data_IF_189287472822
#
_entry.id   IF_189287472822
#
_cell.length_a   1.000
_cell.length_b   1.000
_cell.length_c   1.000
_cell.angle_alpha   90.00
_cell.angle_beta   90.00
_cell.angle_gamma   90.00
#
_symmetry.space_group_name_H-M   'P 1'
#
loop_
_entity.id
_entity.type
_entity.pdbx_description
1 polymer ?
#
# COMPACT_ATOMS: atom_id res chain seq x y z
N UNK A 1 -42.22 -42.81 20.70
CA UNK A 1 -43.11 -42.21 22.12
C UNK A 1 -44.85 -42.21 21.64
N UNK A 2 -45.41 -42.55 21.76
CA UNK A 2 -47.01 -42.93 21.30
C UNK A 2 -47.23 -40.96 21.61
N UNK A 3 -48.09 -40.39 20.32
CA UNK A 3 -48.12 -39.08 20.20
C UNK A 3 -49.35 -39.08 21.36
N UNK A 4 -49.90 -39.70 22.12
CA UNK A 4 -50.49 -39.81 23.16
C UNK A 4 -49.55 -39.07 24.65
N UNK A 5 -48.39 -39.71 24.90
CA UNK A 5 -47.73 -39.31 25.69
C UNK A 5 -47.07 -38.31 25.14
N UNK A 6 -46.85 -37.61 23.44
CA UNK A 6 -46.40 -36.07 23.93
C UNK A 6 -46.82 -35.12 24.10
N UNK A 7 -48.72 -35.12 23.99
CA UNK A 7 -49.14 -34.09 24.03
C UNK A 7 -49.61 -34.31 25.29
N UNK A 8 -49.79 -34.92 26.45
CA UNK A 8 -49.93 -35.04 27.79
C UNK A 8 -48.50 -34.67 28.20
N UNK A 9 -47.36 -34.93 27.93
CA UNK A 9 -46.16 -34.05 28.45
C UNK A 9 -45.47 -32.45 28.19
N UNK A 10 -46.38 -32.04 26.95
CA UNK A 10 -45.73 -31.10 26.74
C UNK A 10 -47.21 -30.32 27.07
N UNK A 11 -47.84 -30.71 27.70
CA UNK A 11 -49.33 -29.74 28.32
C UNK A 11 -49.10 -29.48 30.02
N UNK A 12 -47.51 -30.23 30.70
CA UNK A 12 -47.41 -30.50 31.85
C UNK A 12 -46.26 -29.45 32.01
N UNK A 13 -45.92 -28.43 32.77
CA UNK A 13 -45.43 -27.46 32.92
C UNK A 13 -44.40 -28.18 34.36
N UNK A 14 -43.04 -28.10 34.46
CA UNK A 14 -42.65 -28.47 35.62
C UNK A 14 -43.19 -28.44 36.84
N UNK A 15 -43.47 -27.34 37.39
CA UNK A 15 -44.00 -26.93 38.36
C UNK A 15 -45.13 -27.26 38.89
N UNK A 16 -46.19 -27.62 37.59
CA UNK A 16 -47.34 -27.68 37.94
C UNK A 16 -48.03 -29.66 37.85
N UNK A 17 -46.84 -30.48 37.69
CA UNK A 17 -46.38 -31.34 38.11
C UNK A 17 -46.09 -31.72 39.65
N UNK A 18 -45.08 -30.48 39.72
CA UNK A 18 -44.60 -30.64 41.33
C UNK A 18 -45.48 -30.24 41.90
N UNK A 19 -46.53 -29.39 41.96
CA UNK A 19 -48.01 -29.23 42.84
C UNK A 19 -48.94 -31.12 42.77
N UNK A 20 -48.95 -31.00 41.82
CA UNK A 20 -49.76 -32.18 41.35
C UNK A 20 -49.38 -33.55 42.20
N UNK A 21 -48.33 -33.55 42.50
CA UNK A 21 -47.38 -34.83 43.11
C UNK A 21 -47.52 -34.46 44.93
N UNK A 22 -47.26 -32.99 45.34
CA UNK A 22 -47.61 -32.67 46.54
C UNK A 22 -48.62 -32.73 46.92
N UNK A 23 -49.99 -31.91 46.68
CA UNK A 23 -51.48 -32.69 46.29
C UNK A 23 -51.95 -33.63 47.10
N UNK A 24 -51.00 -34.55 45.82
CA UNK A 24 -51.71 -36.21 45.86
C UNK A 24 -51.06 -36.49 47.65
N UNK A 25 -49.32 -35.97 47.80
CA UNK A 25 -48.78 -36.59 48.83
C UNK A 25 -49.42 -36.43 50.16
N UNK A 26 -50.40 -34.75 50.37
CA UNK A 26 -50.70 -34.08 51.37
C UNK A 26 -52.18 -35.24 51.35
N UNK A 27 -53.14 -34.99 50.48
CA UNK A 27 -54.06 -36.09 50.28
C UNK A 27 -54.07 -37.57 51.07
N UNK A 28 -52.85 -37.93 50.78
CA UNK A 28 -52.61 -39.57 51.17
C UNK A 28 -52.31 -39.65 52.93
N UNK A 29 -51.37 -38.62 52.83
CA UNK A 29 -51.12 -37.99 54.45
C UNK A 29 -52.25 -38.16 54.98
N UNK A 30 -53.34 -36.87 54.63
CA UNK A 30 -54.33 -36.60 55.75
C UNK A 30 -55.16 -37.97 55.81
N UNK A 31 -55.94 -38.34 54.83
CA UNK A 31 -56.27 -39.73 54.57
C UNK A 31 -55.72 -40.67 55.37
N UNK A 32 -54.61 -41.23 55.39
CA UNK A 32 -54.22 -41.90 56.62
C UNK A 32 -53.83 -41.72 57.80
N UNK A 33 -54.15 -39.91 58.10
CA UNK A 33 -54.28 -39.81 59.55
C UNK A 33 -56.13 -39.50 59.83
N UNK A 34 -56.95 -39.52 59.06
CA UNK A 34 -58.06 -39.33 59.26
C UNK A 34 -58.58 -41.19 59.33
N UNK A 35 -58.09 -42.22 58.67
CA UNK A 35 -58.41 -43.48 58.61
C UNK A 35 -57.73 -43.69 60.15
N UNK A 36 -56.56 -43.26 60.72
CA UNK A 36 -56.09 -43.77 61.82
C UNK A 36 -57.42 -43.04 63.14
N UNK A 37 -57.34 -41.59 63.25
CA UNK A 37 -58.40 -41.14 63.71
C UNK A 37 -59.92 -42.28 63.76
N UNK A 38 -60.38 -42.76 62.97
CA UNK A 38 -61.53 -42.95 62.83
C UNK A 38 -61.51 -44.45 62.93
N UNK A 39 -60.03 -44.85 63.31
CA UNK A 39 -60.34 -46.01 63.49
C UNK A 39 -60.23 -47.43 62.73
N UNK A 40 -60.67 -46.96 61.69
CA UNK A 40 -60.39 -47.91 60.22
C UNK A 40 -59.73 -47.66 59.32
N UNK A 41 -59.49 -49.07 58.43
CA UNK A 41 -58.34 -49.50 57.51
C UNK A 41 -56.94 -49.54 58.28
N UNK A 42 -56.78 -50.01 59.49
CA UNK A 42 -55.23 -50.27 60.07
C UNK A 42 -53.97 -50.71 58.65
N UNK A 43 -54.65 -51.53 58.18
CA UNK A 43 -53.83 -51.61 56.79
C UNK A 43 -52.98 -50.76 56.05
N UNK A 44 -54.07 -49.79 56.06
CA UNK A 44 -53.80 -48.93 55.08
C UNK A 44 -53.15 -48.07 55.55
N UNK A 45 -53.16 -47.44 56.98
CA UNK A 45 -52.17 -47.07 58.24
C UNK A 45 -50.95 -46.73 57.90
N UNK A 46 -50.51 -48.49 57.97
CA UNK A 46 -49.30 -49.04 58.22
C UNK A 46 -48.28 -48.79 57.06
N UNK A 47 -49.38 -48.92 55.48
CA UNK A 47 -48.55 -49.23 54.56
C UNK A 47 -48.47 -47.36 53.45
N UNK A 48 -49.56 -46.60 54.28
CA UNK A 48 -49.51 -44.77 53.89
C UNK A 48 -47.63 -44.83 53.94
N UNK A 49 -46.90 -44.75 54.64
CA UNK A 49 -45.90 -44.50 54.77
C UNK A 49 -45.06 -44.85 53.38
N UNK A 50 -44.59 -46.27 53.45
CA UNK A 50 -44.79 -46.69 52.45
C UNK A 50 -45.31 -46.27 50.91
N UNK A 51 -46.30 -45.97 50.52
CA UNK A 51 -47.15 -45.42 49.61
C UNK A 51 -46.34 -43.81 49.46
N UNK A 52 -46.37 -43.02 50.47
CA UNK A 52 -45.35 -42.08 50.30
C UNK A 52 -44.07 -41.26 49.76
N UNK A 53 -43.65 -42.87 50.17
CA UNK A 53 -42.06 -42.76 49.57
C UNK A 53 -42.04 -43.08 48.21
N UNK A 54 -42.95 -44.17 47.44
CA UNK A 54 -42.90 -44.91 46.40
C UNK A 54 -43.60 -43.68 45.73
N UNK A 55 -44.52 -42.84 46.43
CA UNK A 55 -44.94 -41.44 45.60
C UNK A 55 -44.27 -40.25 44.93
N UNK A 56 -43.16 -40.42 46.18
CA UNK A 56 -42.03 -39.45 45.82
C UNK A 56 -40.71 -39.86 44.90
N UNK A 57 -40.86 -41.05 45.08
CA UNK A 57 -39.76 -41.59 44.29
C UNK A 57 -40.29 -41.36 42.53
N UNK A 58 -41.38 -42.04 42.54
CA UNK A 58 -42.43 -41.67 41.13
C UNK A 58 -42.14 -40.34 40.76
N UNK A 59 -42.25 -39.33 41.47
CA UNK A 59 -42.36 -38.16 41.27
C UNK A 59 -40.90 -37.64 40.58
N UNK A 60 -39.65 -38.06 41.28
CA UNK A 60 -38.21 -37.74 40.73
C UNK A 60 -38.11 -38.70 39.47
N UNK A 61 -38.75 -39.49 39.36
CA UNK A 61 -38.73 -40.23 37.81
C UNK A 61 -38.98 -39.26 36.67
N UNK A 62 -40.09 -38.77 37.19
CA UNK A 62 -41.32 -37.79 36.13
C UNK A 62 -40.23 -36.47 36.02
N UNK A 63 -39.79 -35.80 37.14
CA UNK A 63 -39.22 -34.81 36.85
C UNK A 63 -38.08 -34.95 36.23
N UNK A 64 -37.37 -35.72 35.91
CA UNK A 64 -35.98 -35.90 35.55
C UNK A 64 -36.44 -36.39 33.78
N UNK A 65 -37.51 -37.26 33.92
CA UNK A 65 -38.07 -37.74 32.22
C UNK A 65 -38.19 -35.95 31.93
N UNK A 66 -39.13 -34.89 32.41
CA UNK A 66 -39.66 -33.89 31.87
C UNK A 66 -38.68 -33.01 31.88
N UNK A 67 -37.19 -32.96 32.26
CA UNK A 67 -36.28 -32.44 31.95
C UNK A 67 -35.01 -32.45 31.17
N UNK A 68 -35.26 -34.27 30.65
CA UNK A 68 -35.04 -34.40 29.50
C UNK A 68 -35.79 -34.61 28.11
N UNK A 69 -36.43 -33.90 28.00
CA UNK A 69 -37.57 -34.18 27.19
C UNK A 69 -37.11 -33.47 26.22
N UNK A 70 -36.53 -32.10 25.85
CA UNK A 70 -36.44 -30.97 25.35
C UNK A 70 -34.86 -31.46 24.99
N UNK A 71 -34.30 -31.65 25.49
CA UNK A 71 -32.86 -31.50 25.11
C UNK A 71 -31.90 -31.51 24.26
N UNK A 72 -31.56 -30.89 23.81
CA UNK A 72 -31.13 -30.64 22.50
C UNK A 72 -29.62 -29.94 22.36
N UNK A 73 -28.68 -30.56 21.48
CA UNK A 73 -27.08 -29.85 22.03
C UNK A 73 -27.67 -28.25 20.74
N UNK A 74 -28.22 -28.20 20.05
CA UNK A 74 -27.99 -26.75 19.64
C UNK A 74 -28.27 -25.46 20.14
N UNK A 75 -29.42 -26.15 21.08
CA UNK A 75 -29.68 -25.02 22.16
C UNK A 75 -29.48 -25.69 23.81
N UNK A 76 -27.77 -25.70 24.14
CA UNK A 76 -27.45 -26.18 25.47
C UNK A 76 -28.14 -25.54 26.51
N UNK A 77 -27.59 -23.90 26.43
CA UNK A 77 -27.94 -23.18 27.76
C UNK A 77 -29.43 -22.94 27.94
N UNK A 78 -30.24 -23.48 27.25
CA UNK A 78 -32.08 -23.73 27.35
C UNK A 78 -32.21 -25.30 27.60
N UNK A 79 -31.29 -25.99 27.06
CA UNK A 79 -31.74 -27.40 27.57
C UNK A 79 -30.98 -27.35 28.86
N UNK A 80 -29.75 -27.16 29.16
CA UNK A 80 -29.76 -27.17 30.62
C UNK A 80 -30.82 -26.32 31.16
N UNK A 81 -31.27 -25.11 31.60
CA UNK A 81 -32.04 -24.06 32.10
C UNK A 81 -33.48 -25.11 32.79
N UNK A 82 -34.40 -25.57 31.10
CA UNK A 82 -35.05 -26.72 31.13
C UNK A 82 -34.54 -28.20 32.14
N UNK A 83 -33.55 -28.68 32.25
CA UNK A 83 -33.31 -30.04 32.94
C UNK A 83 -33.18 -29.80 34.00
N UNK A 84 -32.27 -28.67 34.84
CA UNK A 84 -32.00 -27.98 35.84
C UNK A 84 -33.68 -27.65 36.65
N UNK A 85 -34.65 -26.84 35.87
CA UNK A 85 -36.19 -27.19 36.29
C UNK A 85 -36.74 -28.65 36.75
N UNK A 86 -36.47 -29.40 35.40
CA UNK A 86 -36.72 -30.80 35.78
C UNK A 86 -36.33 -31.65 37.05
N UNK A 87 -35.09 -31.26 37.30
CA UNK A 87 -34.31 -31.63 38.47
C UNK A 87 -34.93 -30.93 39.77
N UNK A 88 -35.16 -29.64 39.62
CA UNK A 88 -35.95 -28.98 41.12
C UNK A 88 -37.01 -29.69 41.43
N UNK A 89 -37.73 -30.31 40.34
CA UNK A 89 -39.37 -30.76 40.43
C UNK A 89 -39.13 -31.96 41.33
N UNK A 90 -38.40 -33.06 40.67
CA UNK A 90 -37.96 -34.01 40.97
C UNK A 90 -37.06 -33.89 42.45
N UNK A 91 -36.40 -32.86 42.83
CA UNK A 91 -35.51 -33.16 44.22
C UNK A 91 -37.03 -32.70 45.36
N UNK A 92 -37.63 -31.82 45.01
CA UNK A 92 -38.56 -31.32 45.92
C UNK A 92 -39.89 -32.23 46.38
N UNK A 93 -40.32 -33.38 44.94
CA UNK A 93 -41.23 -34.21 45.15
C UNK A 93 -40.47 -35.33 46.26
N UNK A 94 -39.03 -35.98 46.34
CA UNK A 94 -38.17 -37.09 46.71
C UNK A 94 -38.35 -36.62 48.14
N UNK A 95 -37.85 -34.91 48.60
CA UNK A 95 -37.76 -34.90 50.32
C UNK A 95 -38.94 -34.88 50.84
N UNK A 96 -40.07 -34.13 50.27
CA UNK A 96 -42.03 -34.35 50.54
C UNK A 96 -41.68 -35.58 50.82
N UNK A 97 -41.56 -36.79 49.88
CA UNK A 97 -42.66 -37.69 49.73
C UNK A 97 -41.98 -38.49 51.55
N UNK A 98 -40.31 -38.31 51.41
CA UNK A 98 -39.73 -38.94 52.15
C UNK A 98 -40.01 -38.20 53.56
N UNK A 99 -39.96 -37.04 53.93
CA UNK A 99 -40.11 -36.05 54.90
C UNK A 99 -41.37 -36.46 55.36
N UNK A 100 -42.67 -36.55 54.71
CA UNK A 100 -44.33 -37.37 55.19
C UNK A 100 -44.59 -38.21 55.38
N UNK A 101 -43.58 -39.26 54.53
CA UNK A 101 -43.23 -40.82 55.44
C UNK A 101 -42.58 -40.80 56.80
N UNK A 102 -41.65 -40.29 57.00
CA UNK A 102 -41.03 -40.38 58.23
C UNK A 102 -41.85 -39.93 59.36
N UNK A 103 -42.46 -38.26 59.22
CA UNK A 103 -43.43 -37.67 60.24
C UNK A 103 -44.64 -38.73 60.01
N UNK A 104 -45.31 -39.47 59.31
CA UNK A 104 -46.13 -40.40 59.88
C UNK A 104 -45.81 -41.53 60.38
N UNK A 105 -44.67 -41.90 59.78
CA UNK A 105 -44.43 -43.41 60.59
C UNK A 105 -43.94 -42.99 62.06
N UNK A 106 -43.08 -41.54 62.51
CA UNK A 106 -43.29 -40.87 63.76
C UNK A 106 -44.37 -40.70 64.57
N UNK A 107 -45.64 -40.06 64.15
CA UNK A 107 -46.45 -39.70 64.65
C UNK A 107 -47.17 -41.21 64.76
N UNK A 108 -47.58 -42.23 64.17
CA UNK A 108 -48.20 -43.62 64.27
C UNK A 108 -47.65 -44.46 65.38
N UNK A 109 -45.99 -44.24 65.89
CA UNK A 109 -44.98 -45.01 66.79
C UNK A 109 -45.19 -44.30 68.27
N UNK A 110 -45.14 -42.96 68.06
CA UNK A 110 -45.32 -42.22 69.38
C UNK A 110 -46.43 -41.97 70.05
N UNK A 111 -47.35 -42.40 69.70
CA UNK A 111 -49.14 -42.12 70.10
C UNK A 111 -49.21 -43.53 70.06
N UNK A 112 -48.71 -44.34 71.82
CA UNK A 112 -49.20 -45.50 71.82
C UNK A 112 -50.98 -45.58 71.66
N UNK A 113 -51.81 -46.09 71.72
CA UNK A 113 -52.97 -46.16 72.12
C UNK A 113 -53.55 -47.20 73.29
N UNK A 114 -54.10 -47.34 74.65
CA UNK A 114 -54.55 -48.00 75.20
C UNK A 114 -55.30 -48.94 74.98
N UNK A 115 -54.87 -50.55 75.14
CA UNK A 115 -56.18 -51.43 75.65
C UNK A 115 -55.46 -52.70 74.94
N UNK A 116 -54.85 -53.51 75.52
CA UNK A 116 -54.33 -55.22 75.35
C UNK A 116 -53.98 -55.84 76.11
N UNK A 117 -54.55 -55.77 77.48
CA UNK A 117 -53.46 -56.55 79.34
C UNK A 117 -55.13 -57.55 79.03
N UNK A 118 -54.08 -59.04 79.11
CA UNK A 118 -54.59 -60.29 79.77
C UNK A 118 -53.94 -61.25 80.26
N UNK A 119 -54.21 -61.28 81.30
CA UNK A 119 -53.43 -61.67 82.60
C UNK A 119 -53.12 -63.13 82.83
N UNK A 120 -51.84 -63.97 82.84
CA UNK A 120 -51.47 -64.62 84.05
C UNK A 120 -52.67 -65.64 83.78
N UNK A 121 -52.00 -67.34 83.83
CA UNK A 121 -52.17 -68.47 84.13
C UNK A 121 -50.70 -69.11 84.45
N UNK A 122 -50.49 -69.70 86.20
CA UNK A 122 -49.31 -70.43 86.24
C UNK A 122 -48.30 -70.18 86.18
N UNK A 123 -47.63 -69.24 87.71
CA UNK A 123 -46.24 -68.89 87.30
C UNK A 123 -44.59 -70.23 87.77
N UNK A 124 -45.76 -71.33 87.46
CA UNK A 124 -45.26 -72.68 87.83
C UNK A 124 -44.69 -73.28 86.71
N UNK A 125 -45.42 -73.41 85.16
CA UNK A 125 -45.42 -73.88 84.09
C UNK A 125 -44.39 -72.97 83.48
N UNK A 126 -45.25 -71.44 83.72
CA UNK A 126 -44.25 -70.85 83.01
C UNK A 126 -43.10 -70.67 83.45
N UNK A 127 -42.60 -70.77 84.80
CA UNK A 127 -41.12 -70.68 85.32
C UNK A 127 -40.78 -71.94 84.11
N UNK A 128 -40.93 -73.09 84.21
CA UNK A 128 -40.22 -74.31 82.99
C UNK A 128 -40.25 -74.28 81.69
N UNK A 129 -41.63 -73.61 81.25
CA UNK A 129 -41.82 -73.13 80.16
C UNK A 129 -40.70 -72.04 79.35
N UNK A 130 -40.29 -71.64 80.47
CA UNK A 130 -39.42 -70.11 80.06
C UNK A 130 -37.97 -70.56 80.12
N UNK A 131 -38.01 -71.59 80.43
CA UNK A 131 -36.41 -72.16 80.95
C UNK A 131 -36.34 -73.15 80.04
N UNK A 132 -37.22 -74.11 79.41
CA UNK A 132 -36.97 -75.10 78.56
C UNK A 132 -36.97 -73.72 76.83
N UNK A 133 -37.84 -72.44 76.63
CA UNK A 133 -37.54 -71.85 75.82
C UNK A 133 -36.37 -70.91 75.77
N UNK A 134 -36.17 -70.62 77.04
CA UNK A 134 -34.63 -69.96 77.41
C UNK A 134 -33.16 -71.03 76.24
N UNK A 135 -33.58 -72.11 76.79
CA UNK A 135 -32.48 -72.81 76.13
C UNK A 135 -32.62 -73.16 75.33
N UNK A 136 -33.78 -73.33 74.27
CA UNK A 136 -33.97 -73.49 73.02
C UNK A 136 -34.19 -72.29 72.25
N UNK A 137 -34.13 -71.45 72.68
CA UNK A 137 -33.96 -70.05 71.78
C UNK A 137 -32.67 -69.20 71.75
N UNK A 138 -31.57 -69.68 73.38
CA UNK A 138 -30.45 -69.55 73.54
C UNK A 138 -29.84 -70.74 72.74
N UNK A 139 -29.90 -71.53 72.37
CA UNK A 139 -29.21 -72.59 71.32
C UNK A 139 -30.13 -72.50 70.04
N UNK A 140 -31.43 -71.81 69.83
CA UNK A 140 -31.62 -71.78 68.64
C UNK A 140 -31.01 -70.30 68.00
N UNK A 141 -31.30 -69.51 69.11
CA UNK A 141 -30.06 -68.39 68.40
C UNK A 141 -28.57 -68.45 68.13
N UNK A 142 -27.92 -69.64 69.28
CA UNK A 142 -26.96 -69.65 68.64
C UNK A 142 -26.34 -70.84 67.78
N UNK A 143 -27.11 -71.56 66.84
CA UNK A 143 -27.38 -71.48 65.60
C UNK A 143 -27.31 -70.99 64.89
N UNK A 144 -28.58 -70.29 64.61
CA UNK A 144 -28.72 -69.13 63.91
C UNK A 144 -27.72 -67.73 63.34
N UNK A 145 -26.65 -67.67 64.58
CA UNK A 145 -25.86 -66.94 64.51
C UNK A 145 -24.80 -67.47 64.15
N UNK A 146 -24.31 -69.19 64.41
CA UNK A 146 -23.22 -69.78 63.70
C UNK A 146 -23.96 -69.86 62.46
N UNK A 147 -24.86 -70.09 61.96
CA UNK A 147 -25.07 -70.41 60.59
C UNK A 147 -25.19 -68.39 59.72
N UNK A 148 -25.39 -67.26 60.50
CA UNK A 148 -25.08 -66.34 60.06
C UNK A 148 -23.40 -66.04 59.86
N UNK A 149 -23.17 -66.33 60.54
CA UNK A 149 -21.56 -65.70 61.02
C UNK A 149 -20.38 -66.75 59.49
N UNK A 150 -21.43 -67.97 59.28
CA UNK A 150 -20.35 -68.80 58.39
C UNK A 150 -21.21 -68.25 57.07
N UNK A 151 -22.40 -67.75 56.72
CA UNK A 151 -22.63 -66.97 55.90
C UNK A 151 -22.16 -65.48 55.64
N UNK A 152 -21.98 -65.01 56.69
CA UNK A 152 -20.99 -63.84 56.42
C UNK A 152 -19.42 -64.07 55.96
N UNK A 153 -19.57 -65.22 56.57
CA UNK A 153 -17.79 -65.56 56.36
C UNK A 153 -17.56 -65.69 54.85
N UNK A 154 -18.56 -66.34 53.79
CA UNK A 154 -19.10 -67.04 52.83
C UNK A 154 -19.02 -65.78 52.41
N UNK A 155 -19.57 -65.27 52.00
CA UNK A 155 -20.09 -63.56 51.43
C UNK A 155 -19.15 -63.13 51.36
N UNK A 156 -18.23 -62.54 52.59
CA UNK A 156 -16.98 -61.98 52.68
C UNK A 156 -15.62 -62.30 51.66
N UNK A 157 -16.23 -63.67 51.82
CA UNK A 157 -14.78 -64.60 51.14
C UNK A 157 -15.22 -64.21 49.42
N UNK A 158 -16.20 -64.70 49.36
CA UNK A 158 -16.89 -64.18 47.85
C UNK A 158 -16.87 -63.33 47.22
N UNK A 159 -17.45 -61.91 47.93
CA UNK A 159 -17.34 -60.70 47.63
C UNK A 159 -16.10 -59.94 47.37
N UNK A 160 -15.17 -60.38 48.27
CA UNK A 160 -13.64 -60.98 47.97
C UNK A 160 -12.87 -61.27 47.43
N UNK A 161 -13.26 -62.31 46.85
CA UNK A 161 -12.49 -63.30 45.13
C UNK A 161 -12.94 -62.82 44.62
N UNK A 162 -14.17 -61.98 43.93
CA UNK A 162 -15.31 -61.27 43.01
C UNK A 162 -14.23 -60.15 42.75
N UNK A 163 -13.81 -59.17 44.07
CA UNK A 163 -13.58 -57.93 43.63
C UNK A 163 -12.27 -58.24 43.41
N UNK A 164 -11.09 -59.43 43.51
CA UNK A 164 -9.88 -59.21 43.19
C UNK A 164 -10.03 -59.60 41.84
N UNK A 165 -10.71 -60.75 41.40
CA UNK A 165 -11.09 -60.72 40.00
C UNK A 165 -11.20 -59.49 38.99
N UNK A 166 -12.13 -59.32 39.34
CA UNK A 166 -12.40 -57.68 38.20
C UNK A 166 -11.89 -57.01 38.33
N UNK A 167 -10.90 -56.50 39.72
CA UNK A 167 -9.69 -55.75 39.88
C UNK A 167 -8.37 -56.18 38.92
N UNK A 168 -7.98 -57.43 38.99
CA UNK A 168 -7.02 -58.03 38.21
C UNK A 168 -7.34 -58.06 36.76
N UNK A 169 -8.46 -58.27 36.50
CA UNK A 169 -9.09 -57.92 34.93
C UNK A 169 -9.23 -56.39 34.79
N UNK A 170 -9.37 -55.31 35.30
CA UNK A 170 -9.24 -54.19 35.09
C UNK A 170 -7.97 -53.85 34.98
N UNK A 171 -7.19 -54.26 35.38
CA UNK A 171 -5.38 -54.15 35.65
C UNK A 171 -4.79 -54.97 34.42
N UNK A 172 -5.04 -55.81 34.21
CA UNK A 172 -4.71 -57.04 32.71
C UNK A 172 -4.89 -55.89 31.42
N UNK A 173 -6.52 -55.30 31.72
CA UNK A 173 -7.18 -54.70 30.41
C UNK A 173 -6.68 -53.11 30.06
N UNK A 174 -5.87 -52.69 31.40
CA UNK A 174 -5.47 -51.26 31.30
C UNK A 174 -3.87 -51.62 30.71
N UNK A 175 -3.33 -52.81 31.62
CA UNK A 175 -1.57 -52.62 30.70
C UNK A 175 -1.73 -53.08 29.37
N UNK A 176 -2.85 -53.92 28.77
CA UNK A 176 -2.94 -54.11 27.55
C UNK A 176 -2.80 -52.48 26.79
N UNK A 177 -3.73 -52.21 27.37
CA UNK A 177 -3.89 -50.98 26.66
C UNK A 177 -3.19 -50.27 26.98
N UNK A 178 -1.96 -49.82 27.65
CA UNK A 178 -1.08 -48.90 27.97
C UNK A 178 0.00 -49.52 27.11
N UNK A 179 0.26 -50.55 26.88
CA UNK A 179 1.56 -51.29 26.42
C UNK A 179 1.30 -51.25 24.64
N UNK A 180 -0.23 -50.90 24.02
CA UNK A 180 -0.87 -50.99 22.70
C UNK A 180 -0.92 -49.34 22.28
N UNK A 181 -1.85 -48.88 22.94
CA UNK A 181 -1.86 -47.53 22.83
C UNK A 181 -0.80 -46.93 22.97
N UNK A 182 -0.42 -46.38 24.13
CA UNK A 182 0.40 -45.42 24.02
C UNK A 182 1.97 -45.89 23.39
N UNK A 183 2.23 -47.50 23.33
CA UNK A 183 3.46 -47.65 22.28
C UNK A 183 3.23 -47.25 20.69
N UNK A 184 1.76 -47.27 20.59
CA UNK A 184 1.70 -46.89 19.05
C UNK A 184 1.75 -45.39 19.01
N UNK A 185 0.98 -44.83 20.61
CA UNK A 185 1.37 -43.33 19.93
C UNK A 185 2.81 -42.79 20.18
N UNK A 186 3.06 -43.50 20.92
CA UNK A 186 5.15 -43.10 21.01
C UNK A 186 5.26 -43.31 19.84
N UNK A 187 5.16 -44.23 19.10
CA UNK A 187 6.02 -44.49 17.89
C UNK A 187 5.95 -43.36 16.47
N UNK A 188 4.35 -42.91 16.75
CA UNK A 188 3.74 -42.11 15.89
C UNK A 188 3.97 -40.60 16.24
N UNK A 189 4.17 -40.14 17.33
CA UNK A 189 4.90 -39.02 17.94
C UNK A 189 6.49 -39.19 17.83
N UNK A 190 7.40 -40.26 17.83
CA UNK A 190 8.74 -39.85 17.18
C UNK A 190 8.65 -39.66 15.82
N UNK A 191 7.63 -40.66 15.38
CA UNK A 191 7.66 -40.61 13.28
C UNK A 191 7.39 -38.95 12.76
N UNK A 192 6.48 -38.44 13.70
CA UNK A 192 6.26 -36.64 13.40
C UNK A 192 7.49 -36.14 13.85
N UNK A 193 8.25 -36.70 15.29
CA UNK A 193 9.24 -35.32 15.40
C UNK A 193 10.62 -35.95 14.31
N UNK A 194 10.25 -36.88 13.63
CA UNK A 194 11.91 -36.65 12.72
C UNK A 194 11.18 -35.91 11.53
N UNK A 195 10.02 -36.17 11.48
CA UNK A 195 9.36 -35.26 9.85
C UNK A 195 9.83 -33.80 10.30
N UNK A 196 9.20 -33.16 11.53
CA UNK A 196 9.70 -32.12 11.95
C UNK A 196 10.86 -31.90 11.80
N UNK A 197 11.75 -32.53 12.27
CA UNK A 197 13.34 -32.62 11.95
C UNK A 197 13.81 -32.15 10.59
N UNK A 198 13.63 -32.91 10.13
CA UNK A 198 13.56 -32.82 8.14
C UNK A 198 13.26 -31.34 8.17
N UNK A 199 12.24 -31.30 8.51
CA UNK A 199 11.47 -30.00 7.98
C UNK A 199 12.44 -28.67 8.53
N UNK A 200 12.90 -28.74 9.74
CA UNK A 200 13.73 -27.71 10.16
C UNK A 200 14.87 -27.63 9.27
N UNK A 201 15.60 -28.78 8.97
CA UNK A 201 16.98 -28.76 7.99
C UNK A 201 16.67 -28.43 7.08
N UNK A 202 15.74 -28.68 6.06
CA UNK A 202 15.04 -28.25 4.74
C UNK A 202 15.06 -26.38 4.66
N UNK A 203 14.24 -26.12 6.19
CA UNK A 203 14.09 -24.94 6.01
C UNK A 203 14.80 -23.64 6.44
N UNK A 204 16.19 -24.38 6.85
CA UNK A 204 17.50 -23.72 7.05
C UNK A 204 18.14 -23.75 6.23
N UNK A 205 17.99 -24.68 4.85
CA UNK A 205 18.78 -24.61 3.73
C UNK A 205 18.36 -23.77 3.01
N UNK A 206 16.93 -23.88 2.87
CA UNK A 206 16.06 -22.57 2.17
C UNK A 206 16.22 -21.54 2.77
N UNK A 207 16.73 -20.93 3.62
CA UNK A 207 16.89 -20.08 4.22
C UNK A 207 18.26 -19.71 4.23
N UNK A 208 19.16 -19.90 3.92
CA UNK A 208 20.52 -19.89 4.01
C UNK A 208 20.98 -19.62 1.99
N UNK A 209 19.98 -19.90 1.32
CA UNK A 209 20.07 -19.89 0.12
C UNK A 209 19.36 -18.55 -0.62
N UNK A 210 18.04 -18.09 0.38
CA UNK A 210 17.77 -16.76 0.53
C UNK A 210 18.18 -15.65 0.72
N UNK A 211 19.04 -16.46 1.59
CA UNK A 211 20.09 -15.04 1.89
C UNK A 211 21.39 -14.61 1.00
N UNK A 212 22.16 -15.66 0.47
CA UNK A 212 23.04 -15.63 -0.78
C UNK A 212 22.17 -14.91 -1.97
N UNK A 213 21.01 -15.17 -2.32
CA UNK A 213 20.30 -14.45 -3.43
C UNK A 213 19.74 -13.57 -3.34
N UNK A 214 19.59 -12.62 -1.70
CA UNK A 214 19.50 -11.67 -1.28
C UNK A 214 20.72 -10.59 -1.66
N UNK A 215 21.81 -11.27 -1.23
CA UNK A 215 23.46 -10.55 -1.40
C UNK A 215 23.51 -10.27 -2.35
N UNK A 216 23.60 -11.14 -3.18
CA UNK A 216 23.90 -11.31 -4.63
C UNK A 216 22.61 -10.26 -5.02
N UNK A 217 21.36 -10.10 -5.14
CA UNK A 217 20.39 -9.14 -6.02
C UNK A 217 21.09 -7.52 -5.11
N UNK A 218 21.21 -7.56 -3.69
CA UNK A 218 21.36 -6.27 -3.28
C UNK A 218 23.15 -5.84 -3.98
N UNK A 219 23.97 -6.52 -4.63
CA UNK A 219 25.16 -6.14 -4.77
C UNK A 219 25.18 -5.96 -6.23
N UNK A 220 24.06 -6.23 -6.82
CA UNK A 220 23.45 -6.24 -8.37
C UNK A 220 22.49 -5.24 -8.70
N UNK A 221 22.11 -4.43 -7.27
CA UNK A 221 20.74 -3.79 -7.78
C UNK A 221 21.56 -2.19 -8.02
N UNK A 222 23.07 -1.68 -7.43
CA UNK A 222 23.68 -1.11 -8.18
C UNK A 222 23.76 -0.77 -9.78
N UNK A 223 24.60 -1.69 -10.00
CA UNK A 223 24.48 -1.89 -11.57
C UNK A 223 22.91 -1.49 -12.54
N UNK A 224 22.35 -2.33 -12.02
CA UNK A 224 21.00 -2.23 -12.47
C UNK A 224 20.27 -0.52 -12.39
N UNK A 225 20.32 -0.13 -11.08
CA UNK A 225 20.19 1.39 -11.11
C UNK A 225 21.04 2.48 -12.06
N UNK A 226 22.71 1.93 -11.93
CA UNK A 226 23.46 2.98 -12.87
C UNK A 226 23.04 2.91 -14.17
N UNK A 227 22.40 1.31 -14.88
CA UNK A 227 22.05 0.71 -15.90
C UNK A 227 20.97 1.76 -16.85
N UNK A 228 19.65 2.07 -15.54
CA UNK A 228 18.33 2.75 -16.19
C UNK A 228 18.93 4.21 -16.25
N UNK A 229 19.99 4.30 -15.34
CA UNK A 229 20.86 6.15 -15.14
C UNK A 229 21.30 6.49 -16.77
N UNK A 230 22.07 5.36 -17.36
CA UNK A 230 22.08 5.67 -18.10
C UNK A 230 21.44 5.66 -19.52
N UNK A 231 20.32 5.25 -19.49
CA UNK A 231 19.14 4.45 -20.98
C UNK A 231 18.54 5.90 -20.17
N UNK A 232 18.05 6.51 -19.45
CA UNK A 232 17.45 8.33 -19.26
C UNK A 232 18.48 8.99 -19.63
N UNK A 233 19.75 9.19 -19.59
CA UNK A 233 20.58 9.98 -19.69
C UNK A 233 20.87 9.87 -21.49
N UNK A 234 20.78 8.57 -21.78
CA UNK A 234 20.55 8.64 -23.23
C UNK A 234 19.47 9.33 -24.41
N UNK A 235 18.28 8.51 -23.59
CA UNK A 235 16.91 9.17 -24.14
C UNK A 235 16.98 10.30 -24.15
N UNK A 236 17.44 11.43 -23.39
CA UNK A 236 17.58 12.94 -23.08
C UNK A 236 18.27 13.58 -24.02
N UNK A 237 19.39 12.93 -24.67
CA UNK A 237 20.33 13.46 -25.72
C UNK A 237 19.88 12.55 -26.94
N UNK A 238 18.63 11.80 -27.36
CA UNK A 238 18.34 11.64 -28.36
C UNK A 238 17.10 12.94 -28.75
N UNK A 239 16.63 13.52 -27.08
CA UNK A 239 15.38 13.87 -27.65
C UNK A 239 15.69 15.29 -28.04
N UNK A 240 17.29 15.81 -27.30
CA UNK A 240 17.68 16.86 -27.60
C UNK A 240 18.57 17.19 -29.11
N UNK A 241 19.15 15.92 -30.08
CA UNK A 241 19.14 15.84 -31.49
C UNK A 241 18.21 15.76 -32.17
N UNK A 242 17.03 15.26 -31.49
CA UNK A 242 15.66 15.58 -32.42
C UNK A 242 15.10 17.25 -32.21
N UNK A 243 15.22 17.77 -31.67
CA UNK A 243 14.50 19.45 -31.18
C UNK A 243 15.65 20.05 -32.11
N UNK A 244 16.89 19.15 -32.33
CA UNK A 244 18.20 20.02 -33.42
C UNK A 244 17.29 20.12 -35.11
N UNK A 245 16.72 18.96 -35.69
CA UNK A 245 16.04 18.95 -36.39
C UNK A 245 15.65 19.28 -37.45
N UNK A 246 14.81 20.38 -36.91
CA UNK A 246 13.95 21.74 -36.95
C UNK A 246 14.69 22.67 -37.63
N UNK A 247 16.09 23.22 -37.49
CA UNK A 247 16.70 23.76 -37.65
C UNK A 247 17.12 23.67 -38.84
N UNK A 248 17.56 22.27 -38.70
CA UNK A 248 18.41 21.57 -39.98
C UNK A 248 17.78 21.33 -41.16
N UNK A 249 16.21 21.13 -41.02
CA UNK A 249 15.20 21.29 -42.20
C UNK A 249 15.22 23.15 -42.18
N UNK A 250 15.21 24.15 -42.03
CA UNK A 250 15.13 25.44 -41.96
C UNK A 250 16.63 25.70 -42.79
N UNK A 251 17.33 25.11 -42.59
CA UNK A 251 18.61 25.03 -43.45
C UNK A 251 18.95 24.75 -44.60
N UNK A 252 18.60 23.52 -44.84
CA UNK A 252 17.91 23.08 -45.90
C UNK A 252 17.55 23.90 -47.07
N UNK A 253 16.24 24.31 -46.27
CA UNK A 253 15.42 25.23 -47.24
C UNK A 253 15.59 26.44 -47.23
N UNK A 254 16.73 27.58 -46.76
CA UNK A 254 17.08 28.57 -47.15
C UNK A 254 18.57 27.87 -48.08
N UNK A 255 18.88 27.07 -48.47
CA UNK A 255 19.92 26.74 -49.10
C UNK A 255 19.32 26.86 -50.26
N UNK A 256 18.10 25.63 -50.43
CA UNK A 256 17.16 25.75 -51.91
C UNK A 256 16.67 26.80 -52.07
N UNK A 257 16.33 28.33 -51.50
CA UNK A 257 15.70 29.23 -51.96
C UNK A 257 17.16 29.80 -52.23
N UNK A 258 18.28 30.03 -51.73
CA UNK A 258 19.30 30.67 -52.47
C UNK A 258 20.02 29.83 -53.49
N UNK A 259 19.84 28.62 -53.48
CA UNK A 259 19.99 28.09 -55.21
C UNK A 259 19.51 28.53 -56.07
N UNK A 260 17.92 28.74 -55.91
CA UNK A 260 17.06 29.16 -56.68
C UNK A 260 16.78 30.23 -57.20
N UNK A 261 17.28 31.70 -56.74
CA UNK A 261 18.10 32.77 -56.55
C UNK A 261 18.83 32.97 -57.52
N UNK A 262 20.08 32.11 -57.43
CA UNK A 262 21.81 31.74 -58.18
C UNK A 262 21.09 31.54 -59.65
N UNK A 263 20.33 30.67 -59.38
CA UNK A 263 19.79 30.04 -60.65
C UNK A 263 19.22 31.14 -61.52
N UNK A 264 18.49 31.70 -60.82
CA UNK A 264 17.65 32.75 -61.81
C UNK A 264 18.65 34.03 -61.84
N UNK A 265 19.15 34.53 -61.64
CA UNK A 265 20.66 35.68 -61.77
C UNK A 265 21.61 34.65 -63.01
N UNK A 266 22.01 33.49 -62.71
CA UNK A 266 22.94 33.33 -64.01
C UNK A 266 21.72 32.91 -65.02
N UNK A 267 20.56 32.36 -64.68
CA UNK A 267 19.53 32.97 -66.30
C UNK A 267 19.80 34.20 -66.89
N UNK A 268 18.99 35.17 -65.68
CA UNK A 268 19.28 36.85 -66.23
C UNK A 268 20.46 37.53 -66.50
N UNK A 269 21.83 36.69 -66.37
CA UNK A 269 23.46 36.85 -66.88
C UNK A 269 23.50 36.26 -68.50
N UNK A 270 22.16 34.80 -68.66
CA UNK A 270 22.99 34.43 -69.85
C UNK A 270 21.60 35.30 -71.03
N UNK A 271 20.85 35.97 -70.39
CA UNK A 271 20.01 36.39 -71.03
C UNK A 271 20.90 37.95 -71.37
N UNK A 272 21.48 38.57 -70.71
CA UNK A 272 22.53 39.75 -70.96
C UNK A 272 23.27 39.34 -71.90
N UNK A 273 23.74 38.00 -72.17
CA UNK A 273 25.02 37.95 -72.59
C UNK A 273 24.11 37.85 -74.14
N UNK A 274 23.27 36.79 -74.67
CA UNK A 274 22.37 36.92 -75.54
C UNK A 274 22.33 38.74 -76.36
N UNK A 275 21.89 39.21 -75.26
CA UNK A 275 21.66 40.97 -75.75
C UNK A 275 22.72 41.65 -76.02
N UNK A 276 24.15 41.34 -75.44
CA UNK A 276 25.39 41.53 -75.84
C UNK A 276 25.83 41.14 -77.29
N UNK A 277 25.22 40.05 -77.26
CA UNK A 277 25.56 39.44 -78.91
C UNK A 277 24.60 39.99 -79.75
N UNK A 278 22.93 40.92 -79.75
CA UNK A 278 22.47 41.46 -80.66
C UNK A 278 23.04 42.92 -80.95
N UNK A 279 23.71 43.30 -79.48
CA UNK A 279 24.48 44.91 -79.91
C UNK A 279 25.23 44.85 -80.54
N UNK A 280 26.57 43.92 -80.66
CA UNK A 280 27.55 43.60 -81.02
C UNK A 280 27.34 43.41 -82.75
N UNK A 281 25.91 43.39 -83.19
CA UNK A 281 25.65 43.14 -84.60
C UNK A 281 25.72 44.36 -84.94
N UNK A 282 24.88 45.91 -84.27
CA UNK A 282 24.59 46.69 -84.32
C UNK A 282 25.71 47.83 -84.23
N UNK A 283 26.84 47.71 -83.34
CA UNK A 283 28.05 48.26 -83.08
C UNK A 283 28.90 48.35 -84.08
N UNK A 284 29.07 47.10 -84.99
CA UNK A 284 30.10 46.81 -85.96
C UNK A 284 29.66 47.85 -87.15
N UNK A 285 28.48 48.10 -87.52
CA UNK A 285 28.76 49.31 -88.74
C UNK A 285 28.67 50.83 -88.57
N UNK A 286 28.77 50.99 -86.93
CA UNK A 286 28.92 52.08 -86.66
C UNK A 286 30.24 52.25 -85.92
N UNK A 287 30.98 51.59 -85.54
CA UNK A 287 32.76 51.77 -85.73
C UNK A 287 33.24 52.14 -87.25
N UNK A 288 32.32 51.24 -88.35
CA UNK A 288 33.23 51.81 -89.92
C UNK A 288 32.59 53.73 -89.73
N UNK A 289 31.50 54.06 -89.30
CA UNK A 289 31.09 55.51 -89.73
C UNK A 289 31.67 56.39 -88.79
N UNK A 290 32.73 55.79 -87.88
CA UNK A 290 33.34 56.43 -86.57
C UNK A 290 35.00 56.57 -87.33
N UNK A 291 35.06 55.85 -87.92
CA UNK A 291 36.84 55.76 -88.40
C UNK A 291 36.36 56.89 -89.10
N UNK A 292 35.89 56.45 -90.63
CA UNK A 292 35.17 57.51 -91.58
C UNK A 292 35.14 59.00 -91.17
N UNK A 293 34.72 59.14 -90.09
CA UNK A 293 34.65 60.51 -89.34
C UNK A 293 36.07 60.99 -89.09
N UNK A 294 36.96 60.27 -88.51
CA UNK A 294 38.30 60.52 -87.79
C UNK A 294 39.26 60.66 -88.78
N UNK A 295 39.08 59.94 -90.35
CA UNK A 295 39.73 60.06 -91.41
C UNK A 295 39.52 61.77 -91.80
N UNK A 296 38.04 62.25 -91.75
CA UNK A 296 37.95 63.78 -92.13
C UNK A 296 38.25 64.69 -91.07
N UNK A 297 38.24 64.32 -90.26
CA UNK A 297 39.00 65.26 -88.60
C UNK A 297 40.46 65.01 -88.75
N UNK A 298 41.31 64.79 -89.57
CA UNK A 298 42.69 64.65 -89.64
C UNK A 298 42.74 65.74 -91.26
N UNK A 299 42.09 65.77 -91.99
CA UNK A 299 42.16 66.60 -93.21
C UNK A 299 41.74 68.04 -92.48
N UNK A 300 40.87 67.97 -91.87
CA UNK A 300 40.69 69.30 -90.86
C UNK A 300 41.71 70.12 -89.84
N UNK A 301 42.51 69.29 -89.30
CA UNK A 301 43.47 69.49 -88.47
C UNK A 301 44.70 69.65 -89.82
N UNK A 302 44.88 69.57 -90.41
CA UNK A 302 45.86 69.80 -91.71
C UNK A 302 45.80 70.87 -92.17
N UNK A 303 44.71 71.73 -92.67
CA UNK A 303 44.11 72.77 -92.79
C UNK A 303 44.29 73.67 -92.00
N UNK A 304 43.66 73.78 -90.31
CA UNK A 304 43.92 74.75 -89.54
C UNK A 304 45.67 74.66 -89.48
N UNK A 305 46.70 73.75 -89.25
CA UNK A 305 47.95 73.85 -88.81
C UNK A 305 48.21 74.78 -90.12
N UNK A 306 47.99 74.65 -91.08
CA UNK A 306 49.12 75.14 -92.57
C UNK A 306 48.48 76.51 -92.20
N UNK A 307 47.12 77.06 -91.82
CA UNK A 307 46.77 78.10 -91.40
C UNK A 307 47.53 79.12 -90.31
N UNK A 308 47.48 78.42 -89.19
CA UNK A 308 48.17 78.47 -87.88
C UNK A 308 49.71 78.74 -88.05
N UNK A 309 49.64 77.57 -88.74
CA UNK A 309 51.97 78.27 -88.99
C UNK A 309 52.27 79.36 -89.63
N UNK A 310 51.11 79.86 -90.57
CA UNK A 310 51.44 81.01 -91.56
C UNK A 310 50.77 82.28 -90.37
N UNK A 311 50.20 82.14 -89.67
CA UNK A 311 50.03 83.11 -88.77
C UNK A 311 51.39 83.37 -87.77
N UNK A 312 51.99 82.40 -87.19
CA UNK A 312 53.10 82.07 -86.26
C UNK A 312 53.91 82.48 -87.15
N UNK A 313 54.44 82.39 -88.21
CA UNK A 313 55.22 82.78 -89.07
C UNK A 313 55.35 84.48 -88.93
N UNK A 314 54.15 84.88 -89.29
CA UNK A 314 53.76 86.37 -88.97
C UNK A 314 53.77 87.02 -88.07
N UNK A 315 53.89 86.35 -86.52
CA UNK A 315 53.91 86.64 -85.51
C UNK A 315 55.59 86.72 -84.82
N UNK A 316 55.96 85.55 -85.56
CA UNK A 316 57.44 85.43 -85.30
C UNK A 316 58.87 86.78 -85.66
N UNK A 317 57.60 87.12 -86.76
CA UNK A 317 58.49 88.26 -87.26
C UNK A 317 58.49 89.75 -86.82
N UNK A 318 56.97 89.56 -86.41
CA UNK A 318 56.72 90.76 -85.36
C UNK A 318 57.56 90.98 -84.03
N UNK A 319 57.56 89.42 -83.40
CA UNK A 319 58.31 88.93 -82.34
C UNK A 319 59.55 89.46 -82.42
N UNK A 320 60.08 89.03 -83.64
CA UNK A 320 61.78 89.67 -83.93
C UNK A 320 62.02 90.73 -83.70
N UNK A 321 61.18 91.79 -84.61
CA UNK A 321 60.99 93.54 -84.52
C UNK A 321 61.42 93.94 -82.70
N UNK A 322 60.26 93.23 -81.83
CA UNK A 322 60.21 93.93 -80.47
C UNK A 322 61.23 93.09 -79.76
N UNK A 323 61.70 92.28 -80.02
CA UNK A 323 63.14 91.67 -79.51
C UNK A 323 64.62 92.48 -79.88
N UNK A 324 64.66 93.20 -80.82
CA UNK A 324 65.66 94.22 -81.04
C UNK A 324 65.01 95.45 -80.24
N UNK A 325 64.01 95.64 -79.81
CA UNK A 325 63.56 96.85 -78.95
C UNK A 325 64.14 96.50 -77.58
N UNK A 326 63.44 95.44 -77.02
CA UNK A 326 63.86 94.74 -76.11
C UNK A 326 65.53 94.70 -75.49
N UNK A 327 66.85 94.78 -76.72
CA UNK A 327 67.65 94.21 -76.49
C UNK A 327 68.77 95.77 -76.24
N UNK A 328 68.11 96.75 -77.18
CA UNK A 328 67.82 98.26 -76.69
C UNK A 328 67.75 98.12 -75.17
N UNK A 329 66.48 98.11 -74.42
CA UNK A 329 66.37 98.14 -73.27
C UNK A 329 67.18 97.03 -71.94
N UNK A 330 67.43 96.42 -72.40
CA UNK A 330 68.28 95.22 -72.32
C UNK A 330 69.72 95.92 -71.84
N UNK A 331 70.24 96.77 -72.30
CA UNK A 331 71.78 96.99 -72.62
C UNK A 331 71.43 98.49 -71.38
N UNK A 332 70.17 99.27 -71.44
CA UNK A 332 70.25 100.13 -70.59
C UNK A 332 69.76 99.81 -69.36
N UNK A 333 69.26 98.04 -69.16
CA UNK A 333 69.16 97.63 -67.82
C UNK A 333 70.47 97.20 -66.93
N UNK A 334 71.33 96.66 -67.66
CA UNK A 334 72.33 96.17 -67.69
C UNK A 334 73.30 97.53 -67.18
N UNK A 335 73.15 98.73 -67.14
CA UNK A 335 73.68 99.61 -66.62
C UNK A 335 72.91 100.31 -65.30
N UNK A 336 71.93 99.90 -64.83
CA UNK A 336 71.26 99.68 -63.55
C UNK A 336 71.32 97.95 -62.57
N UNK A 337 71.79 97.14 -63.10
CA UNK A 337 72.43 96.22 -62.24
C UNK A 337 73.71 95.80 -61.51
N UNK A 338 73.50 96.88 -60.82
CA UNK A 338 74.22 96.81 -59.81
C UNK A 338 73.35 96.42 -58.47
N UNK A 339 72.58 95.88 -57.92
CA UNK A 339 71.81 95.69 -56.65
C UNK A 339 70.79 94.98 -57.22
N UNK A 340 70.71 93.16 -56.53
CA UNK A 340 69.64 93.07 -56.04
C UNK A 340 69.58 91.56 -55.61
N UNK A 341 69.09 90.95 -54.13
CA UNK A 341 69.42 90.15 -53.77
C UNK A 341 68.81 88.76 -53.44
N UNK A 342 69.78 87.77 -52.58
CA UNK A 342 69.34 86.14 -52.41
C UNK A 342 67.33 85.56 -51.70
N UNK A 343 66.87 87.01 -51.07
CA UNK A 343 66.12 86.72 -50.19
C UNK A 343 64.71 86.38 -50.81
N UNK A 344 64.69 86.89 -51.93
CA UNK A 344 63.70 86.68 -53.05
C UNK A 344 62.87 85.19 -52.98
N UNK A 345 64.64 84.43 -53.63
CA UNK A 345 64.34 82.97 -54.06
C UNK A 345 63.60 82.11 -52.56
N UNK A 346 64.15 82.61 -51.51
CA UNK A 346 64.32 81.62 -50.43
C UNK A 346 62.33 82.06 -49.64
N UNK A 347 61.92 82.92 -50.38
CA UNK A 347 60.48 83.00 -49.99
C UNK A 347 59.60 82.31 -50.37
N UNK A 348 59.60 82.22 -51.27
CA UNK A 348 59.01 81.16 -52.55
C UNK A 348 59.04 79.97 -52.37
N UNK A 349 60.20 79.17 -52.08
CA UNK A 349 60.09 77.85 -51.47
C UNK A 349 59.36 77.76 -49.68
N UNK A 350 59.50 78.19 -48.92
CA UNK A 350 59.15 79.08 -47.51
C UNK A 350 57.05 78.43 -47.74
N UNK A 351 57.03 79.19 -48.73
CA UNK A 351 55.10 79.63 -48.93
C UNK A 351 54.81 78.12 -49.47
N UNK A 352 55.08 77.11 -50.09
CA UNK A 352 55.05 75.92 -50.77
C UNK A 352 55.16 74.98 -49.77
N UNK A 353 56.21 74.92 -48.66
CA UNK A 353 56.01 73.80 -47.51
C UNK A 353 55.16 74.02 -46.68
N UNK A 354 54.53 75.12 -46.08
CA UNK A 354 54.03 75.44 -45.19
C UNK A 354 52.07 74.90 -45.62
N UNK A 355 51.86 75.40 -46.87
CA UNK A 355 50.77 74.63 -47.78
C UNK A 355 50.99 73.80 -47.72
N UNK A 356 51.72 72.69 -47.64
CA UNK A 356 51.41 71.14 -47.84
C UNK A 356 51.57 70.41 -46.55
N UNK A 357 52.04 71.12 -45.35
CA UNK A 357 52.10 70.35 -43.99
C UNK A 357 50.87 70.67 -43.29
N UNK A 358 49.83 71.59 -43.71
CA UNK A 358 48.82 72.17 -43.43
C UNK A 358 47.70 70.97 -43.97
N UNK A 359 47.52 71.02 -45.06
CA UNK A 359 46.61 69.96 -45.64
C UNK A 359 46.71 68.49 -45.08
N UNK A 360 48.54 68.20 -44.60
CA UNK A 360 48.19 66.98 -43.87
C UNK A 360 48.01 66.96 -42.48
N UNK A 361 48.09 67.38 -42.04
CA UNK A 361 47.38 67.74 -40.96
C UNK A 361 46.31 68.05 -40.47
N UNK A 362 45.29 68.81 -41.49
CA UNK A 362 43.60 68.54 -41.48
C UNK A 362 43.37 66.65 -41.66
N UNK A 363 44.00 66.00 -42.86
CA UNK A 363 43.30 64.58 -42.81
C UNK A 363 43.91 63.60 -41.55
N UNK A 364 44.82 63.68 -41.22
CA UNK A 364 45.23 62.82 -40.06
C UNK A 364 43.86 63.37 -39.11
N UNK A 365 43.32 64.58 -38.91
CA UNK A 365 42.44 65.13 -37.43
C UNK A 365 40.83 64.31 -38.07
N UNK A 366 40.63 64.48 -39.29
CA UNK A 366 39.55 64.05 -40.13
C UNK A 366 39.34 62.49 -39.91
N UNK A 367 40.35 62.01 -40.08
CA UNK A 367 40.50 60.09 -39.67
C UNK A 367 40.42 59.71 -38.16
N UNK A 368 41.04 60.90 -37.46
CA UNK A 368 40.82 60.43 -36.03
C UNK A 368 39.31 60.43 -35.41
N UNK A 369 38.87 61.44 -36.21
CA UNK A 369 36.99 61.32 -35.61
C UNK A 369 36.48 60.41 -35.99
N UNK A 370 36.74 59.55 -37.30
CA UNK A 370 35.26 58.80 -37.68
C UNK A 370 36.16 57.58 -37.05
N UNK A 371 37.16 57.23 -36.76
CA UNK A 371 37.88 56.15 -35.98
C UNK A 371 36.95 56.27 -34.35
N UNK A 372 37.08 57.11 -33.86
CA UNK A 372 36.58 57.75 -32.26
C UNK A 372 34.36 57.03 -32.67
N UNK A 373 34.10 57.86 -33.70
CA UNK A 373 32.77 57.63 -33.94
C UNK A 373 32.15 55.98 -34.34
N UNK A 374 33.00 55.16 -34.96
CA UNK A 374 32.75 53.98 -35.05
C UNK A 374 33.08 53.39 -33.91
N UNK A 375 34.20 53.87 -33.00
CA UNK A 375 34.24 52.73 -31.69
C UNK A 375 33.19 53.34 -30.60
N UNK A 376 32.75 54.13 -30.76
CA UNK A 376 31.52 54.78 -29.69
C UNK A 376 30.13 54.25 -30.05
N UNK A 377 29.81 53.98 -31.67
CA UNK A 377 28.77 53.29 -32.08
C UNK A 377 28.80 51.62 -31.95
N UNK A 378 30.19 51.03 -31.67
CA UNK A 378 30.24 49.04 -31.56
C UNK A 378 29.73 49.56 -29.97
N UNK A 379 30.33 50.47 -29.47
CA UNK A 379 30.08 49.89 -27.60
C UNK A 379 29.07 50.30 -27.04
N UNK A 380 27.78 51.09 -28.12
CA UNK A 380 26.96 51.35 -27.98
C UNK A 380 25.56 50.29 -28.36
N UNK A 381 26.02 49.82 -29.26
CA UNK A 381 25.70 48.32 -29.84
C UNK A 381 25.80 47.37 -29.01
N UNK A 382 27.40 46.80 -28.31
CA UNK A 382 27.47 46.11 -27.67
C UNK A 382 26.48 45.79 -26.11
N UNK A 383 26.77 47.54 -25.78
CA UNK A 383 25.93 47.45 -24.28
C UNK A 383 24.48 47.00 -24.30
N UNK A 384 23.82 47.66 -25.66
CA UNK A 384 22.35 47.10 -26.01
C UNK A 384 22.10 45.83 -25.78
N UNK A 385 22.72 45.17 -26.59
CA UNK A 385 22.28 43.32 -26.56
C UNK A 385 23.04 42.93 -25.56
N UNK A 386 23.46 43.20 -25.03
CA UNK A 386 24.14 42.87 -23.16
C UNK A 386 23.01 43.08 -22.44
N UNK A 387 22.17 44.39 -22.58
CA UNK A 387 21.28 44.54 -21.69
C UNK A 387 20.07 44.01 -22.01
N UNK A 388 19.84 43.54 -22.93
CA UNK A 388 18.66 42.87 -23.79
C UNK A 388 18.68 41.86 -23.59
N UNK A 389 19.75 41.20 -23.61
CA UNK A 389 20.14 39.19 -23.00
C UNK A 389 19.92 39.21 -21.62
N UNK A 390 20.17 40.21 -20.82
CA UNK A 390 19.90 40.00 -19.48
C UNK A 390 18.47 40.00 -18.85
N UNK A 391 18.21 41.54 -19.18
CA UNK A 391 16.36 41.33 -19.04
C UNK A 391 16.03 39.80 -19.77
N UNK A 392 16.13 39.27 -20.69
CA UNK A 392 15.59 38.22 -21.73
C UNK A 392 15.62 36.82 -20.67
N UNK A 393 17.08 36.97 -20.22
CA UNK A 393 17.56 35.87 -18.96
C UNK A 393 16.57 36.01 -17.16
N UNK A 394 16.46 37.29 -17.39
CA UNK A 394 15.55 37.37 -16.18
C UNK A 394 14.31 37.17 -16.30
N UNK A 395 13.82 37.34 -16.92
CA UNK A 395 12.15 36.66 -17.61
C UNK A 395 12.19 35.00 -17.69
N UNK A 396 13.31 34.26 -18.33
CA UNK A 396 13.44 33.12 -18.19
C UNK A 396 13.42 32.52 -16.92
N UNK A 397 14.21 32.87 -15.93
CA UNK A 397 14.96 32.57 -14.64
C UNK A 397 12.92 32.84 -13.81
N UNK A 398 12.33 33.68 -13.99
CA UNK A 398 11.06 33.95 -13.24
C UNK A 398 10.15 32.69 -13.87
N UNK A 399 9.83 32.46 -15.45
CA UNK A 399 8.98 31.74 -15.69
C UNK A 399 9.71 30.07 -15.57
N UNK A 400 10.67 29.88 -15.23
CA UNK A 400 11.39 28.57 -14.41
C UNK A 400 10.87 28.58 -13.00
N UNK A 401 10.97 29.32 -12.33
CA UNK A 401 10.69 29.72 -10.91
C UNK A 401 8.83 29.33 -10.60
N UNK A 402 8.53 29.74 -11.67
CA UNK A 402 6.72 29.39 -11.13
C UNK A 402 6.79 28.27 -12.00
N UNK A 403 6.74 27.50 -12.84
CA UNK A 403 6.81 26.64 -13.37
C UNK A 403 6.96 25.55 -12.44
N UNK A 404 8.04 25.65 -11.85
CA UNK A 404 8.94 24.72 -10.59
C UNK A 404 8.66 24.88 -9.73
N UNK A 405 7.85 26.00 -8.76
CA UNK A 405 6.26 26.37 -7.88
C UNK A 405 5.46 25.17 -8.28
N UNK A 406 4.68 25.62 -9.81
CA UNK A 406 3.45 24.85 -9.87
C UNK A 406 3.79 23.05 -10.31
N UNK A 407 4.62 22.62 -10.27
CA UNK A 407 5.28 21.44 -10.41
C UNK A 407 5.04 20.79 -9.55
N UNK A 408 6.11 21.51 -8.16
CA UNK A 408 6.42 20.81 -7.07
C UNK A 408 5.09 21.01 -6.10
N UNK A 409 4.21 22.05 -6.04
CA UNK A 409 3.25 22.04 -5.51
C UNK A 409 2.03 21.05 -6.04
N UNK A 410 1.95 20.60 -7.35
CA UNK A 410 1.67 19.47 -8.09
C UNK A 410 1.59 17.79 -7.91
N UNK A 411 3.16 18.15 -7.73
CA UNK A 411 3.53 16.77 -6.84
C UNK A 411 3.45 16.91 -5.47
N UNK A 412 3.39 17.57 -4.49
CA UNK A 412 3.02 17.44 -3.24
C UNK A 412 1.44 17.15 -3.01
N UNK A 413 0.22 17.64 -3.59
CA UNK A 413 -0.93 17.39 -3.78
C UNK A 413 -0.90 15.90 -4.24
N UNK A 414 -0.45 15.60 -5.39
CA UNK A 414 -0.76 14.69 -5.50
C UNK A 414 -0.32 13.42 -4.68
N UNK A 415 0.83 13.58 -3.94
CA UNK A 415 1.22 12.71 -3.06
C UNK A 415 0.88 12.68 -1.86
N UNK A 416 0.04 13.32 -1.48
CA UNK A 416 -1.07 13.69 0.18
C UNK A 416 -1.88 12.94 -0.36
N UNK A 417 -2.42 12.98 -1.84
CA UNK A 417 -4.38 12.25 -1.94
C UNK A 417 -3.63 10.82 -1.99
N UNK A 418 -2.33 10.65 -2.69
CA UNK A 418 -1.73 9.36 -2.77
C UNK A 418 -1.62 8.77 -1.03
N UNK A 419 -1.18 9.30 -0.23
CA UNK A 419 -0.80 8.45 1.03
C UNK A 419 -1.91 8.97 1.88
N UNK A 420 -3.00 9.98 1.76
CA UNK A 420 -4.36 10.05 2.03
C UNK A 420 -5.34 8.29 2.05
N UNK A 421 -5.21 8.50 0.47
CA UNK A 421 -5.99 6.95 0.29
C UNK A 421 -5.26 5.52 0.71
N UNK A 422 -3.84 5.68 0.58
CA UNK A 422 -2.99 4.56 1.74
C UNK A 422 -3.07 4.38 2.73
N UNK A 423 -3.42 5.22 3.16
CA UNK A 423 -3.86 5.19 4.98
C UNK A 423 -5.13 5.65 5.05
N UNK A 424 -6.34 5.47 4.36
CA UNK A 424 -7.40 5.36 4.61
C UNK A 424 -7.67 4.10 4.16
N UNK A 425 -6.80 3.13 3.34
CA UNK A 425 -6.78 1.78 2.65
C UNK A 425 -6.39 0.64 3.78
N UNK A 426 -4.99 1.77 4.65
CA UNK A 426 -4.70 0.69 5.55
C UNK A 426 -5.70 0.43 7.05
N UNK A 427 -6.40 1.56 7.00
CA UNK A 427 -6.89 1.66 8.04
C UNK A 427 -8.40 0.97 8.13
N UNK A 428 -8.96 0.68 7.01
CA UNK A 428 -10.04 -0.19 6.90
C UNK A 428 -9.30 -1.59 7.28
N UNK A 429 -8.69 -2.27 6.32
CA UNK A 429 -7.69 -3.25 6.33
C UNK A 429 -7.21 -3.68 7.40
N UNK A 430 -7.13 -2.89 8.49
CA UNK A 430 -6.63 -3.08 9.72
C UNK A 430 -7.79 -3.39 10.99
N UNK A 431 -8.98 -2.82 11.02
CA UNK A 431 -10.72 -2.59 11.27
C UNK A 431 -10.60 -3.95 11.06
N UNK A 432 -10.87 -4.45 9.70
CA UNK A 432 -11.23 -5.95 9.18
C UNK A 432 -10.79 -7.30 9.58
N UNK A 433 -9.15 -6.98 9.91
CA UNK A 433 -8.12 -7.75 10.32
C UNK A 433 -8.69 -7.70 11.83
N UNK A 434 -8.92 -6.30 12.44
CA UNK A 434 -8.93 -6.67 13.98
C UNK A 434 -10.49 -7.27 14.06
N UNK A 435 -11.36 -6.93 13.48
CA UNK A 435 -12.94 -7.68 13.43
C UNK A 435 -12.88 -9.15 13.38
N UNK A 436 -12.31 -9.58 12.09
CA UNK A 436 -11.64 -11.14 12.26
C UNK A 436 -11.20 -11.63 13.20
N UNK A 437 -10.08 -10.99 14.02
CA UNK A 437 -9.50 -12.06 14.89
C UNK A 437 -10.20 -11.87 15.80
N UNK A 438 -10.79 -10.84 16.28
CA UNK A 438 -12.29 -10.43 17.50
C UNK A 438 -12.77 -11.62 17.38
N UNK A 439 -13.62 -12.08 16.29
CA UNK A 439 -14.41 -13.19 15.60
C UNK A 439 -13.81 -14.14 16.14
N UNK A 440 -12.69 -14.83 15.65
CA UNK A 440 -11.79 -15.82 15.69
C UNK A 440 -11.85 -16.02 17.78
N UNK A 441 -11.41 -15.18 18.22
CA UNK A 441 -11.60 -14.93 19.51
C UNK A 441 -12.46 -15.69 20.51
N UNK A 442 -13.86 -14.85 19.85
CA UNK A 442 -14.89 -15.09 20.35
C UNK A 442 -15.48 -16.33 20.25
N UNK A 443 -15.32 -16.65 18.97
CA UNK A 443 -15.73 -18.26 18.49
C UNK A 443 -14.57 -19.24 19.42
N UNK A 444 -13.74 -19.36 19.76
CA UNK A 444 -12.69 -19.59 20.75
C UNK A 444 -13.30 -19.23 21.76
N UNK A 445 -13.60 -18.65 22.59
CA UNK A 445 -14.00 -18.09 23.70
C UNK A 445 -14.94 -19.33 24.21
N UNK A 446 -16.28 -19.12 22.74
CA UNK A 446 -17.44 -20.09 22.90
C UNK A 446 -16.96 -21.08 23.27
N UNK A 447 -16.17 -21.88 22.15
CA UNK A 447 -15.61 -23.15 22.66
C UNK A 447 -15.13 -23.83 23.84
N UNK A 448 -14.28 -22.96 24.36
CA UNK A 448 -13.90 -22.76 25.73
C UNK A 448 -14.61 -22.63 26.73
N UNK A 449 -15.53 -22.37 26.66
CA UNK A 449 -16.79 -22.52 27.50
C UNK A 449 -17.51 -23.50 27.42
N UNK A 450 -17.64 -24.22 26.17
CA UNK A 450 -18.14 -25.47 25.75
C UNK A 450 -17.52 -26.78 26.35
N UNK A 451 -15.92 -26.37 26.49
CA UNK A 451 -15.21 -27.88 27.14
C UNK A 451 -14.77 -27.46 28.31
N UNK A 452 -15.33 -26.59 29.40
CA UNK A 452 -15.26 -25.99 30.64
C UNK A 452 -16.80 -26.68 31.32
N UNK A 453 -17.12 -26.72 30.56
CA UNK A 453 -19.03 -27.39 31.71
C UNK A 453 -19.36 -28.27 31.03
#
# INVERSE_FOLDING_TARGET
>A
MSEFLRSVFIALSPDAVTEGFLYLMLGVFALALLCRVLRRAGEFVEQAPGLLTSLGILGTFTGVIIGLFEFSLPDIDRSIANLLDGLKTAFITSVCGIGLSILLRALTRFVPMPGEDSAVTELGEIRTALQQLHVALVEGQERQIRQSEDQLENFSLQVSQALVREMAQVVECFNQRVESQFGENMTRFGENFARFDAMVETLTREYKVHEERVEYWSEHCDTAVMGLVQVARDLQQIHQQLAEMPQFFDGLQRFGDHAREQMQSLNEQLDRYRGVSAQIQDVLPQLGNRIEQFVQGIDVVQQVMTSDMKQSLVSIARQSELLGAQIEAVSGAFEKMSSLDADFIQNLVQESVVTHRNGMQELAMQQARTHKEMVDALSHIIRKSIGDAESSIGKQYQMVERRMEEEMEGVISAMGQALATISGQFTRDYRQLVAQMQRLTQTAAERAHEEVA
#
